data_IF_860393736352
#
_entry.id   IF_860393736352
#
_cell.length_a   1.000
_cell.length_b   1.000
_cell.length_c   1.000
_cell.angle_alpha   90.00
_cell.angle_beta   90.00
_cell.angle_gamma   90.00
#
_symmetry.space_group_name_H-M   'P 1'
#
loop_
_entity.id
_entity.type
_entity.pdbx_description
1 polymer ?
#
# COMPACT_ATOMS: atom_id res chain seq x y z
N UNK A 1 -5.45 55.19 -12.64
CA UNK A 1 -3.86 54.31 -12.67
C UNK A 1 -4.90 53.13 -12.75
N UNK A 2 -4.52 52.22 -13.72
CA UNK A 2 -4.66 50.50 -13.66
C UNK A 2 -3.13 50.09 -13.73
N UNK A 3 -3.16 49.04 -12.34
CA UNK A 3 -2.31 48.12 -12.29
C UNK A 3 -1.91 46.43 -13.07
N UNK A 4 -0.86 47.14 -13.90
CA UNK A 4 -0.27 45.46 -14.90
C UNK A 4 0.10 44.61 -13.96
N UNK A 5 -1.13 43.24 -14.24
CA UNK A 5 -0.41 42.13 -13.59
C UNK A 5 0.53 41.63 -15.25
N UNK A 6 1.99 40.89 -14.74
CA UNK A 6 2.59 40.12 -15.56
C UNK A 6 2.62 39.10 -15.56
N UNK A 7 2.01 38.65 -16.83
CA UNK A 7 1.63 36.70 -16.93
C UNK A 7 3.26 35.81 -16.95
N UNK A 8 3.84 35.56 -16.17
CA UNK A 8 5.18 34.73 -16.24
C UNK A 8 4.63 33.75 -17.32
N UNK A 9 6.14 33.89 -18.27
CA UNK A 9 5.51 32.56 -19.42
C UNK A 9 5.88 31.14 -19.32
N UNK A 10 4.68 30.22 -19.57
CA UNK A 10 4.33 29.01 -19.64
C UNK A 10 5.26 28.21 -20.21
N UNK A 11 6.02 28.67 -21.11
CA UNK A 11 7.32 27.38 -21.63
C UNK A 11 8.47 26.65 -21.20
N UNK A 12 8.80 27.53 -19.38
CA UNK A 12 9.35 26.51 -18.96
C UNK A 12 9.01 25.44 -18.36
N UNK A 13 7.75 25.04 -18.10
CA UNK A 13 7.21 23.56 -17.87
C UNK A 13 7.23 22.51 -18.51
N UNK A 14 6.85 23.01 -19.87
CA UNK A 14 6.94 21.60 -21.00
C UNK A 14 8.67 20.97 -21.17
N UNK A 15 9.63 21.74 -20.27
CA UNK A 15 11.02 21.74 -20.90
C UNK A 15 11.76 20.25 -19.72
N UNK A 16 11.32 20.48 -18.98
CA UNK A 16 11.88 19.14 -17.67
C UNK A 16 11.11 18.01 -17.88
N UNK A 17 9.51 17.94 -17.81
CA UNK A 17 9.11 17.13 -17.85
C UNK A 17 9.62 15.90 -18.58
N UNK A 18 10.17 16.88 -20.38
CA UNK A 18 10.46 15.63 -21.47
C UNK A 18 12.17 15.07 -21.31
N UNK A 19 12.64 15.39 -20.53
CA UNK A 19 14.00 15.33 -19.99
C UNK A 19 14.56 13.72 -19.00
N UNK A 20 13.49 13.61 -18.15
CA UNK A 20 13.36 12.47 -17.49
C UNK A 20 13.27 10.88 -17.77
N UNK A 21 12.39 11.05 -18.69
CA UNK A 21 11.78 9.65 -19.44
C UNK A 21 12.78 9.06 -20.47
N UNK A 22 14.22 9.39 -20.84
CA UNK A 22 15.20 9.05 -22.14
C UNK A 22 15.77 8.27 -21.43
N UNK A 23 16.20 8.06 -20.47
CA UNK A 23 17.48 7.44 -20.25
C UNK A 23 17.17 5.48 -19.24
N UNK A 24 15.70 4.70 -19.39
CA UNK A 24 15.54 3.69 -18.71
C UNK A 24 14.98 2.68 -19.87
N UNK A 25 14.48 3.50 -21.39
CA UNK A 25 13.68 2.48 -21.80
C UNK A 25 14.27 2.24 -23.89
N UNK A 26 15.69 1.45 -23.09
CA UNK A 26 16.28 0.65 -24.51
C UNK A 26 15.90 -1.07 -24.14
N UNK A 27 15.60 -1.88 -24.17
CA UNK A 27 15.29 -2.97 -24.31
C UNK A 27 13.89 -3.48 -25.03
N UNK A 28 13.35 -2.94 -26.64
CA UNK A 28 12.42 -3.64 -27.11
C UNK A 28 13.26 -3.06 -28.88
N UNK A 29 13.59 -5.12 -28.97
CA UNK A 29 13.84 -5.51 -30.67
C UNK A 29 12.26 -5.71 -31.25
N UNK A 30 12.35 -4.95 -32.31
CA UNK A 30 11.73 -5.20 -33.30
C UNK A 30 10.90 -6.53 -33.36
N UNK A 31 9.62 -6.98 -34.06
CA UNK A 31 8.89 -6.12 -35.47
C UNK A 31 8.12 -7.20 -35.40
N UNK A 32 6.50 -6.67 -34.93
CA UNK A 32 5.44 -7.25 -35.91
C UNK A 32 4.49 -6.24 -35.99
N UNK A 33 4.32 -5.47 -36.81
CA UNK A 33 2.78 -4.74 -36.97
C UNK A 33 1.66 -5.90 -37.73
N UNK A 34 0.57 -5.99 -37.20
CA UNK A 34 -0.77 -5.95 -37.48
C UNK A 34 -1.73 -6.54 -36.76
N UNK A 35 -3.17 -6.01 -36.30
CA UNK A 35 -4.40 -6.49 -36.17
C UNK A 35 -4.72 -5.78 -34.79
N UNK A 36 -6.14 -4.84 -35.31
CA UNK A 36 -6.87 -4.09 -34.11
C UNK A 36 -7.34 -5.53 -33.02
N UNK A 37 -7.31 -5.62 -31.79
CA UNK A 37 -8.49 -5.88 -30.88
C UNK A 37 -8.09 -4.86 -29.36
N UNK A 38 -9.08 -4.46 -29.10
CA UNK A 38 -8.93 -3.69 -27.76
C UNK A 38 -8.86 -4.89 -26.41
N UNK A 39 -7.83 -6.03 -26.75
CA UNK A 39 -7.67 -6.45 -25.86
C UNK A 39 -7.01 -6.34 -24.42
N UNK A 40 -8.14 -6.39 -23.48
CA UNK A 40 -7.91 -6.01 -22.17
C UNK A 40 -6.81 -6.57 -21.90
N UNK A 41 -5.85 -5.90 -21.51
CA UNK A 41 -4.33 -5.77 -20.68
C UNK A 41 -4.85 -5.95 -19.14
N UNK A 42 -4.49 -7.24 -18.78
CA UNK A 42 -4.84 -7.08 -17.30
C UNK A 42 -3.83 -6.22 -16.93
N UNK A 43 -4.33 -5.11 -16.38
CA UNK A 43 -3.20 -4.16 -15.30
C UNK A 43 -2.64 -5.31 -15.18
N UNK A 44 -1.29 -5.67 -15.14
CA UNK A 44 -0.44 -5.89 -14.57
C UNK A 44 -0.16 -4.99 -13.32
N UNK A 45 -0.93 -5.58 -12.18
CA UNK A 45 -1.02 -4.78 -10.86
C UNK A 45 0.67 -5.00 -10.79
N UNK A 46 1.47 -4.44 -10.54
CA UNK A 46 3.05 -4.45 -10.41
C UNK A 46 2.38 -4.36 -9.19
N UNK A 47 2.35 -5.59 -8.29
CA UNK A 47 2.83 -5.86 -6.73
C UNK A 47 3.52 -4.99 -6.62
N UNK A 48 3.72 -3.90 -6.23
CA UNK A 48 4.82 -3.65 -5.05
C UNK A 48 4.99 -3.64 -4.08
N UNK A 49 5.11 -4.75 -3.50
CA UNK A 49 5.93 -5.89 -2.35
C UNK A 49 6.89 -4.92 -1.58
N UNK A 50 6.73 -4.52 -0.35
CA UNK A 50 8.10 -4.00 0.13
C UNK A 50 9.22 -4.78 0.42
N UNK A 51 10.30 -4.78 -0.79
CA UNK A 51 10.63 -6.21 -0.14
C UNK A 51 11.58 -6.18 1.05
N UNK A 52 11.98 -4.88 1.01
CA UNK A 52 12.56 -4.93 2.75
C UNK A 52 11.62 -6.09 4.18
N UNK A 53 10.50 -5.66 4.25
CA UNK A 53 10.04 -5.87 4.87
C UNK A 53 9.81 -7.69 4.49
N UNK A 54 9.57 -7.87 3.57
CA UNK A 54 9.37 -9.65 2.93
C UNK A 54 10.67 -9.97 3.07
N UNK A 55 11.87 -9.78 2.80
CA UNK A 55 13.45 -10.53 3.70
C UNK A 55 13.29 -10.31 5.34
N UNK A 56 12.75 -9.11 5.85
CA UNK A 56 12.96 -9.80 7.35
C UNK A 56 12.38 -10.63 7.24
N UNK A 57 10.28 -11.10 7.06
CA UNK A 57 9.77 -12.26 7.54
C UNK A 57 10.53 -13.69 7.11
N UNK A 58 11.03 -13.27 5.89
CA UNK A 58 11.65 -14.52 5.46
C UNK A 58 13.01 -15.32 6.25
N UNK A 59 14.02 -13.96 6.94
CA UNK A 59 14.98 -14.62 7.89
C UNK A 59 14.07 -15.22 9.26
N UNK A 60 13.47 -14.19 9.98
CA UNK A 60 12.20 -14.47 10.99
C UNK A 60 11.68 -15.90 11.61
N UNK A 61 11.28 -16.24 9.62
CA UNK A 61 10.73 -17.33 9.56
C UNK A 61 11.35 -18.81 9.92
N UNK A 62 13.30 -18.79 9.85
CA UNK A 62 13.92 -19.15 9.87
C UNK A 62 14.59 -19.48 11.26
N UNK A 63 14.66 -17.75 11.85
CA UNK A 63 15.33 -17.67 12.89
C UNK A 63 14.31 -17.69 14.19
N UNK A 64 13.10 -18.18 14.31
CA UNK A 64 11.76 -18.55 14.69
C UNK A 64 12.06 -19.96 15.57
N UNK A 65 12.24 -20.65 14.49
CA UNK A 65 12.27 -22.02 15.41
C UNK A 65 13.47 -22.36 16.11
N UNK A 66 15.02 -21.41 15.82
CA UNK A 66 15.91 -21.66 16.54
C UNK A 66 15.71 -20.64 17.58
N UNK A 67 14.91 -19.61 18.02
CA UNK A 67 14.85 -19.27 19.24
C UNK A 67 13.88 -19.50 19.53
N UNK A 68 12.93 -20.46 19.26
CA UNK A 68 11.68 -21.50 20.01
C UNK A 68 12.29 -22.13 21.09
N UNK A 69 13.35 -23.14 20.42
CA UNK A 69 13.92 -24.55 21.15
C UNK A 69 15.00 -23.79 22.00
N UNK A 70 15.36 -23.08 21.97
CA UNK A 70 16.69 -22.54 22.55
C UNK A 70 16.13 -21.61 24.14
N UNK A 71 14.75 -21.09 23.89
CA UNK A 71 13.92 -20.54 24.95
C UNK A 71 13.17 -21.62 25.74
N UNK A 72 13.19 -22.96 25.11
CA UNK A 72 12.49 -23.90 25.77
C UNK A 72 13.64 -24.70 26.15
N UNK A 73 14.72 -24.91 26.16
CA UNK A 73 15.79 -25.82 26.51
C UNK A 73 16.23 -24.91 27.87
N UNK A 74 15.87 -22.71 27.58
CA UNK A 74 17.04 -22.53 28.88
C UNK A 74 15.53 -22.83 29.98
N UNK A 75 14.38 -22.10 29.30
CA UNK A 75 13.60 -22.42 30.42
C UNK A 75 13.63 -23.72 31.35
N UNK A 76 13.76 -24.94 30.29
CA UNK A 76 13.73 -26.29 31.34
C UNK A 76 14.81 -26.23 32.07
N UNK A 77 16.45 -26.01 31.83
CA UNK A 77 16.90 -25.90 32.75
C UNK A 77 16.80 -25.03 33.93
N UNK A 78 16.03 -23.82 33.98
CA UNK A 78 16.38 -22.86 35.55
C UNK A 78 14.48 -22.31 35.73
N UNK A 79 13.82 -23.94 35.18
CA UNK A 79 12.55 -24.09 35.69
C UNK A 79 12.81 -24.85 36.94
N UNK A 80 13.44 -24.97 37.64
CA UNK A 80 13.41 -25.58 39.12
C UNK A 80 14.02 -24.66 40.26
N UNK A 81 14.49 -23.46 39.28
CA UNK A 81 14.93 -22.46 40.15
C UNK A 81 13.64 -21.24 40.49
N UNK A 82 12.73 -21.73 39.71
CA UNK A 82 11.85 -20.37 39.64
C UNK A 82 10.65 -20.77 40.48
N UNK A 83 9.80 -19.36 41.24
CA UNK A 83 8.91 -19.50 41.99
C UNK A 83 7.98 -20.09 40.49
N UNK A 84 6.42 -20.61 41.75
CA UNK A 84 5.68 -21.19 40.44
C UNK A 84 5.08 -20.20 39.97
N UNK A 85 4.61 -19.30 40.17
CA UNK A 85 3.66 -18.10 39.55
C UNK A 85 4.73 -17.81 38.69
N UNK A 86 6.31 -17.53 38.46
CA UNK A 86 7.23 -17.18 36.87
C UNK A 86 7.13 -18.50 36.18
N UNK A 87 7.40 -19.49 36.73
CA UNK A 87 6.44 -20.92 36.00
C UNK A 87 5.62 -20.79 35.00
N UNK A 88 4.30 -20.38 35.61
CA UNK A 88 3.38 -20.19 35.11
C UNK A 88 3.38 -19.08 34.20
N UNK A 89 3.94 -17.91 34.28
CA UNK A 89 4.06 -16.61 33.35
C UNK A 89 5.07 -17.02 32.08
N UNK A 90 6.31 -17.71 32.45
CA UNK A 90 7.30 -17.69 31.23
C UNK A 90 6.60 -19.12 30.45
N UNK A 91 5.69 -20.28 30.65
CA UNK A 91 5.08 -20.67 30.11
C UNK A 91 4.08 -20.40 28.79
N UNK A 92 3.59 -19.48 29.87
CA UNK A 92 2.32 -18.67 28.88
C UNK A 92 2.80 -17.78 27.72
N UNK A 93 4.02 -16.66 28.56
CA UNK A 93 4.27 -16.18 27.24
C UNK A 93 5.30 -16.64 26.49
N UNK A 94 5.74 -17.70 26.64
CA UNK A 94 6.14 -18.50 25.50
C UNK A 94 5.20 -19.58 24.65
N UNK A 95 3.97 -19.76 25.26
CA UNK A 95 2.69 -20.38 24.27
C UNK A 95 2.13 -18.85 23.37
N UNK A 96 2.03 -17.77 24.17
CA UNK A 96 1.26 -16.52 23.54
C UNK A 96 2.53 -16.39 22.60
N UNK A 97 3.90 -16.10 22.78
CA UNK A 97 4.71 -15.73 21.81
C UNK A 97 4.48 -16.45 20.03
N UNK A 98 4.83 -17.59 20.81
CA UNK A 98 4.55 -18.66 19.31
C UNK A 98 2.84 -18.54 18.56
N UNK A 99 1.86 -18.40 19.34
CA UNK A 99 1.03 -18.25 18.58
C UNK A 99 0.61 -17.10 18.12
N UNK A 100 0.99 -16.18 18.55
CA UNK A 100 0.84 -14.59 17.97
C UNK A 100 2.27 -14.25 16.66
N UNK A 101 3.17 -15.54 16.98
CA UNK A 101 3.98 -15.30 15.85
C UNK A 101 3.91 -15.74 14.40
N UNK A 102 2.65 -17.13 14.65
CA UNK A 102 2.68 -17.55 13.87
C UNK A 102 1.52 -17.19 12.74
N UNK A 103 0.34 -16.59 13.34
CA UNK A 103 -0.37 -15.36 12.39
C UNK A 103 0.35 -14.34 12.16
N UNK A 104 0.82 -13.61 12.88
CA UNK A 104 1.59 -12.35 12.38
C UNK A 104 2.33 -13.00 11.28
N UNK A 105 3.87 -14.41 11.10
CA UNK A 105 4.21 -14.08 9.90
C UNK A 105 3.35 -14.40 8.72
N UNK A 106 2.43 -14.71 9.11
CA UNK A 106 0.79 -15.40 7.59
C UNK A 106 0.17 -13.45 7.17
N UNK A 107 0.19 -12.80 8.44
CA UNK A 107 -0.95 -11.65 8.20
C UNK A 107 0.31 -10.68 7.60
N UNK A 108 2.04 -10.82 8.02
CA UNK A 108 2.51 -9.89 7.35
C UNK A 108 3.24 -10.55 5.76
N UNK A 109 2.88 -11.88 5.17
CA UNK A 109 3.14 -12.54 3.99
C UNK A 109 1.93 -11.72 3.21
N UNK A 110 0.96 -12.31 3.76
CA UNK A 110 -0.49 -11.79 2.81
C UNK A 110 -0.52 -10.31 2.52
N UNK A 111 -0.37 -9.69 3.91
CA UNK A 111 -0.03 -8.53 3.83
C UNK A 111 0.64 -7.26 3.14
N UNK A 112 1.68 -7.90 2.78
CA UNK A 112 2.41 -7.24 2.09
C UNK A 112 2.36 -7.54 0.39
N UNK A 113 2.42 -8.57 -0.04
CA UNK A 113 2.03 -9.22 -1.13
C UNK A 113 1.05 -9.27 -1.85
N UNK A 114 -0.43 -8.85 -1.36
CA UNK A 114 -1.48 -8.81 -1.73
C UNK A 114 -1.75 -6.98 -1.89
N UNK A 115 -0.94 -6.26 -0.97
CA UNK A 115 -0.49 -4.92 -0.57
C UNK A 115 -2.18 -4.54 -0.08
N UNK A 116 -2.39 -5.65 1.16
CA UNK A 116 -3.81 -5.75 1.68
C UNK A 116 -3.93 -4.43 3.13
N UNK A 117 -4.20 -3.52 3.46
CA UNK A 117 -3.83 -2.52 4.37
C UNK A 117 -4.26 -2.81 5.32
N UNK A 118 -5.75 -3.87 5.59
CA UNK A 118 -5.95 -3.80 6.92
C UNK A 118 -4.99 -5.14 7.54
N UNK A 119 -4.77 -5.77 6.98
CA UNK A 119 -4.11 -7.59 7.60
C UNK A 119 -2.62 -6.70 7.69
N UNK A 120 -1.97 -5.99 6.94
CA UNK A 120 -0.63 -5.52 7.25
C UNK A 120 -1.12 -4.58 8.27
N UNK A 121 -2.21 -3.88 9.02
CA UNK A 121 -2.51 -3.05 10.19
C UNK A 121 -2.18 -4.07 11.52
N UNK A 122 -3.05 -5.22 10.77
CA UNK A 122 -2.78 -6.11 11.95
C UNK A 122 -1.52 -6.80 12.35
N UNK A 123 -0.91 -6.88 11.21
CA UNK A 123 0.97 -7.31 11.25
C UNK A 123 1.31 -6.28 12.63
N UNK A 124 1.23 -5.15 12.25
CA UNK A 124 1.96 -4.12 12.77
C UNK A 124 1.58 -3.91 14.38
N UNK A 125 -0.24 -4.02 14.11
CA UNK A 125 -0.68 -4.24 16.35
C UNK A 125 -0.24 -5.26 16.53
N UNK A 126 -0.04 -6.24 15.89
CA UNK A 126 0.12 -7.82 16.60
C UNK A 126 1.59 -7.61 17.37
N UNK A 127 2.74 -7.12 16.40
CA UNK A 127 4.09 -6.40 16.86
C UNK A 127 3.49 -6.10 17.93
N UNK A 128 3.50 -5.12 18.04
CA UNK A 128 3.60 -4.00 19.08
C UNK A 128 2.58 -4.12 20.31
N UNK A 129 1.49 -4.43 20.47
CA UNK A 129 1.02 -4.68 21.44
C UNK A 129 1.33 -5.99 22.28
N UNK A 130 1.42 -7.09 21.62
CA UNK A 130 1.40 -8.19 22.07
C UNK A 130 3.37 -8.90 21.95
N UNK A 131 4.00 -8.89 21.20
CA UNK A 131 4.50 -9.43 21.14
C UNK A 131 6.23 -8.73 21.41
N UNK A 132 6.20 -7.23 21.53
CA UNK A 132 7.03 -6.15 21.94
C UNK A 132 6.88 -6.19 23.50
N UNK A 133 5.80 -6.05 23.92
CA UNK A 133 5.90 -6.47 25.79
C UNK A 133 6.18 -7.59 26.55
N UNK A 134 5.70 -9.00 25.70
CA UNK A 134 6.15 -9.92 26.37
C UNK A 134 7.47 -10.15 25.97
N UNK A 135 8.08 -9.71 25.16
CA UNK A 135 9.83 -9.88 24.49
C UNK A 135 10.57 -9.09 25.68
N UNK A 136 10.20 -7.88 25.99
CA UNK A 136 10.61 -6.60 26.88
C UNK A 136 10.65 -7.49 28.41
N UNK A 137 9.55 -8.13 28.79
CA UNK A 137 8.94 -8.94 30.01
C UNK A 137 10.44 -9.96 29.98
N UNK A 138 10.63 -10.67 28.98
CA UNK A 138 11.72 -11.58 29.25
C UNK A 138 12.97 -10.67 29.33
N UNK A 139 13.07 -10.10 28.93
CA UNK A 139 14.39 -9.34 28.85
C UNK A 139 14.47 -7.98 30.00
N UNK A 140 13.83 -7.77 30.63
CA UNK A 140 13.79 -6.72 31.93
C UNK A 140 13.79 -7.24 33.20
N UNK A 141 12.99 -8.37 33.27
CA UNK A 141 12.48 -8.82 34.50
C UNK A 141 13.70 -9.06 35.17
N UNK A 142 14.68 -8.81 36.00
CA UNK A 142 15.30 -9.34 37.26
C UNK A 142 15.30 -10.53 37.92
N UNK A 143 13.75 -10.95 38.56
CA UNK A 143 13.34 -11.95 39.36
C UNK A 143 13.57 -13.46 38.21
N UNK A 144 13.53 -13.00 37.16
CA UNK A 144 14.23 -14.15 36.27
C UNK A 144 15.47 -14.48 36.38
N UNK A 145 16.27 -15.63 36.42
CA UNK A 145 17.71 -15.87 36.30
C UNK A 145 17.70 -15.98 35.11
N UNK A 146 18.52 -14.54 34.08
CA UNK A 146 18.51 -14.33 32.92
C UNK A 146 19.98 -15.23 32.27
N UNK A 147 19.80 -16.22 31.75
CA UNK A 147 20.86 -16.40 31.14
C UNK A 147 21.57 -15.70 29.79
N UNK A 148 23.16 -15.53 29.61
CA UNK A 148 23.25 -14.84 28.88
C UNK A 148 23.07 -15.16 27.76
N UNK A 149 23.08 -16.42 27.25
CA UNK A 149 22.64 -17.16 26.07
C UNK A 149 20.78 -16.16 25.77
N UNK A 150 20.35 -16.66 26.69
CA UNK A 150 18.64 -16.26 26.67
C UNK A 150 18.87 -14.88 26.57
N UNK A 151 19.91 -14.28 27.08
CA UNK A 151 19.88 -12.56 26.48
C UNK A 151 19.84 -11.98 25.10
N UNK A 152 21.00 -13.08 24.28
CA UNK A 152 22.03 -12.99 23.61
C UNK A 152 20.43 -13.36 22.10
N UNK A 153 19.88 -14.08 22.67
CA UNK A 153 18.83 -14.95 21.35
C UNK A 153 17.54 -13.91 21.98
N UNK A 154 16.35 -13.44 22.89
CA UNK A 154 15.68 -12.35 22.67
C UNK A 154 16.24 -11.03 22.08
N UNK A 155 17.56 -10.53 22.24
CA UNK A 155 18.07 -9.54 21.61
C UNK A 155 17.70 -9.32 20.51
N UNK A 156 18.78 -10.26 20.05
CA UNK A 156 18.63 -10.71 18.24
C UNK A 156 17.00 -10.67 17.43
N UNK A 157 16.32 -11.67 18.51
CA UNK A 157 14.60 -11.56 18.18
C UNK A 157 13.77 -10.20 18.39
N UNK A 158 14.64 -9.24 19.42
CA UNK A 158 13.92 -7.84 19.26
C UNK A 158 14.48 -6.90 18.20
N UNK A 159 15.75 -7.02 17.71
CA UNK A 159 16.25 -6.31 16.79
C UNK A 159 15.29 -7.04 15.41
N UNK A 160 15.12 -8.11 15.10
CA UNK A 160 14.32 -8.36 14.13
C UNK A 160 12.69 -7.61 13.69
N UNK A 161 12.17 -7.95 15.62
CA UNK A 161 10.63 -7.17 15.86
C UNK A 161 10.73 -5.98 15.24
N UNK A 162 11.80 -5.10 16.32
CA UNK A 162 11.49 -3.23 15.74
C UNK A 162 12.11 -3.33 14.66
N UNK A 163 12.71 -4.00 13.74
CA UNK A 163 12.73 -3.38 12.31
C UNK A 163 11.53 -3.74 11.60
N UNK A 164 10.86 -4.85 11.88
CA UNK A 164 10.03 -5.49 11.28
C UNK A 164 8.96 -4.44 11.10
N UNK A 165 8.55 -3.68 12.68
CA UNK A 165 7.74 -2.75 12.88
C UNK A 165 8.06 -1.74 12.23
N UNK A 166 9.22 -1.15 12.22
CA UNK A 166 9.87 -0.10 11.23
C UNK A 166 8.80 0.21 9.85
N UNK A 167 9.72 -0.63 9.30
CA UNK A 167 9.48 -1.63 8.24
C UNK A 167 8.23 -1.41 7.81
N UNK A 168 7.18 -2.05 8.30
CA UNK A 168 5.76 -2.45 8.28
C UNK A 168 5.16 -1.09 8.61
N UNK A 169 5.64 -0.29 9.23
CA UNK A 169 4.77 1.07 9.76
C UNK A 169 5.30 2.35 8.42
N UNK A 170 6.18 2.05 8.00
CA UNK A 170 6.45 2.71 6.70
C UNK A 170 5.42 2.02 4.99
N UNK A 171 5.49 1.01 5.31
CA UNK A 171 4.85 0.34 3.77
C UNK A 171 2.97 0.93 4.92
N UNK A 172 2.80 0.93 5.67
CA UNK A 172 1.11 1.39 5.90
C UNK A 172 1.38 2.33 5.85
N UNK A 173 1.72 3.46 5.76
CA UNK A 173 1.90 4.62 5.10
C UNK A 173 1.71 4.85 3.59
N UNK A 174 2.85 4.24 3.14
CA UNK A 174 2.89 4.17 1.48
C UNK A 174 1.53 3.44 1.02
N UNK A 175 0.72 2.62 1.59
CA UNK A 175 -0.04 2.31 1.02
C UNK A 175 -1.29 3.35 1.15
N UNK A 176 -1.46 3.57 2.42
CA UNK A 176 -2.47 4.12 2.81
C UNK A 176 -2.70 5.55 1.43
N UNK A 177 -1.55 6.04 1.56
CA UNK A 177 -1.05 7.31 0.55
C UNK A 177 -1.58 6.94 -0.70
N UNK A 178 -1.11 6.07 -1.40
CA UNK A 178 -1.55 5.45 -2.84
C UNK A 178 -3.05 4.92 -2.73
N UNK A 179 -3.68 4.16 -1.88
CA UNK A 179 -4.98 4.79 -1.40
C UNK A 179 -6.24 5.62 -1.53
N UNK A 180 -5.35 6.92 -1.29
CA UNK A 180 -6.17 7.91 -1.01
C UNK A 180 -5.95 8.48 -2.51
N UNK A 181 -4.93 8.70 -3.13
CA UNK A 181 -4.76 9.29 -4.32
C UNK A 181 -5.87 8.35 -5.47
N UNK A 182 -5.67 6.91 -5.33
CA UNK A 182 -6.91 5.94 -6.39
C UNK A 182 -8.14 6.55 -5.95
N UNK A 183 -8.52 6.64 -4.77
CA UNK A 183 -10.54 7.36 -4.32
C UNK A 183 -10.34 8.37 -4.90
N UNK A 184 -9.07 9.50 -5.11
CA UNK A 184 -8.91 10.97 -5.24
C UNK A 184 -9.24 10.90 -6.83
N UNK A 185 -8.51 10.00 -7.66
CA UNK A 185 -8.83 9.34 -9.10
C UNK A 185 -9.87 9.18 -9.38
N UNK A 186 -10.08 8.27 -8.74
CA UNK A 186 -11.87 7.64 -9.20
C UNK A 186 -12.92 8.84 -8.93
N UNK A 187 -13.04 9.63 -7.88
CA UNK A 187 -13.72 10.74 -8.27
C UNK A 187 -14.21 11.74 -9.00
N UNK A 188 -12.78 12.09 -9.54
CA UNK A 188 -12.48 12.83 -10.70
C UNK A 188 -13.01 12.19 -11.91
N UNK A 189 -12.36 10.64 -11.90
CA UNK A 189 -12.85 10.14 -13.75
C UNK A 189 -14.37 9.84 -13.26
N UNK A 190 -15.48 9.85 -12.17
CA UNK A 190 -16.18 9.96 -11.88
C UNK A 190 -17.26 11.09 -12.62
N UNK A 191 -16.55 12.21 -12.04
CA UNK A 191 -17.18 13.10 -12.02
C UNK A 191 -16.88 14.00 -13.74
N UNK A 192 -15.74 13.65 -14.59
CA UNK A 192 -15.79 13.78 -15.86
C UNK A 192 -16.47 12.99 -16.73
N UNK A 193 -16.72 11.60 -16.45
CA UNK A 193 -18.03 11.05 -17.18
C UNK A 193 -19.31 11.47 -16.86
N UNK A 194 -19.84 11.91 -16.38
CA UNK A 194 -21.10 12.65 -15.91
C UNK A 194 -21.25 13.84 -16.69
N UNK A 195 -20.27 14.64 -17.34
CA UNK A 195 -20.06 15.50 -18.14
C UNK A 195 -20.24 15.58 -19.48
N UNK A 196 -20.05 14.37 -19.94
CA UNK A 196 -20.24 14.24 -21.22
C UNK A 196 -21.43 13.81 -21.56
N UNK A 197 -22.40 13.42 -20.94
CA UNK A 197 -23.76 12.88 -21.11
C UNK A 197 -25.04 14.47 -20.90
N UNK A 198 -23.95 15.48 -20.01
CA UNK A 198 -25.37 16.55 -20.21
C UNK A 198 -25.44 17.65 -21.49
N UNK A 199 -24.30 17.39 -22.34
CA UNK A 199 -24.13 18.34 -23.68
C UNK A 199 -24.31 16.86 -24.80
N UNK A 200 -25.51 16.58 -25.51
CA UNK A 200 -25.87 16.65 -26.81
C UNK A 200 -26.37 17.91 -27.21
N UNK A 201 -25.71 18.32 -27.98
CA UNK A 201 -26.42 19.56 -28.74
C UNK A 201 -27.55 18.90 -29.83
N UNK A 202 -28.35 18.84 -29.68
CA UNK A 202 -29.79 18.44 -30.59
C UNK A 202 -29.46 20.41 -31.37
N UNK A 203 -28.83 20.39 -32.36
CA UNK A 203 -28.87 21.55 -33.32
C UNK A 203 -28.34 21.18 -34.58
N UNK A 204 -29.75 21.25 -35.33
CA UNK A 204 -29.78 21.14 -36.61
C UNK A 204 -31.03 21.79 -37.00
N UNK A 205 -31.07 23.13 -37.51
CA UNK A 205 -32.05 23.53 -38.28
C UNK A 205 -31.20 24.65 -39.90
N UNK A 206 -32.02 23.99 -40.61
CA UNK A 206 -31.44 24.27 -42.24
C UNK A 206 -32.60 25.64 -42.33
N UNK A 207 -32.34 26.96 -42.13
CA UNK A 207 -32.82 27.97 -43.11
C UNK A 207 -32.18 28.13 -44.17
N UNK A 208 -33.47 28.44 -45.22
CA UNK A 208 -33.01 28.51 -46.56
C UNK A 208 -34.35 29.61 -46.98
N UNK A 209 -33.25 30.79 -47.13
CA UNK A 209 -34.24 32.02 -47.84
C UNK A 209 -34.01 31.74 -49.50
N UNK A 210 -35.14 31.71 -50.13
CA UNK A 210 -34.89 31.89 -51.60
C UNK A 210 -36.56 32.52 -51.85
N UNK A 211 -36.57 33.70 -52.89
CA UNK A 211 -37.24 34.86 -53.35
C UNK A 211 -37.92 34.66 -54.38
N UNK A 212 -39.07 34.87 -53.86
CA UNK A 212 -40.89 35.41 -55.39
C UNK A 212 -40.07 34.60 -56.71
N UNK A 213 -41.63 34.80 -57.56
CA UNK A 213 -42.53 36.35 -57.92
C UNK A 213 -43.99 36.21 -57.91
N UNK A 214 -44.39 37.47 -57.18
CA UNK A 214 -45.41 38.13 -57.54
C UNK A 214 -46.76 37.43 -58.34
N UNK A 215 -48.17 37.05 -58.06
CA UNK A 215 -49.50 38.02 -59.04
C UNK A 215 -50.72 38.03 -57.97
N UNK A 216 -50.99 39.09 -58.15
CA UNK A 216 -52.27 39.97 -57.53
C UNK A 216 -53.70 39.04 -58.22
N UNK A 217 -54.78 39.25 -57.00
CA UNK A 217 -55.85 39.73 -57.54
C UNK A 217 -56.82 39.95 -55.77
N UNK A 218 -57.52 41.26 -56.25
CA UNK A 218 -58.36 41.94 -55.45
C UNK A 218 -59.58 41.35 -55.21
N UNK A 219 -60.76 41.47 -54.20
CA UNK A 219 -62.09 41.85 -54.45
C UNK A 219 -62.48 40.73 -53.13
N UNK A 220 -62.98 41.97 -51.91
CA UNK A 220 -63.84 42.79 -51.49
C UNK A 220 -65.31 42.17 -51.08
N UNK A 221 -65.88 43.58 -49.78
CA UNK A 221 -66.92 43.31 -49.19
C UNK A 221 -68.05 41.82 -49.00
N UNK A 222 -68.77 41.71 -47.94
CA UNK A 222 -69.60 41.52 -47.72
C UNK A 222 -69.78 41.13 -46.21
#
# INVERSE_FOLDING_TARGET
MPVFYSPVPENLQMGLTSMGGSVFTNNRTADSDFGREPEYAPVVNEQVSNLPLQMLLYFNLFYFPCWWFSAVVMLDIKFHHLAGYYQALLITGLVLVTIIEVIRLYLGYVGNLEEKVPELAAFWLLSFTFQLPVLLFFMTDEGILILPLERGIHLVYLLFLLAQILTSFMALRTMTQKLTLLFYLRQFGRAENLHPRAMSPIHGLPYHCSVLPVSSSTHSFH
#
